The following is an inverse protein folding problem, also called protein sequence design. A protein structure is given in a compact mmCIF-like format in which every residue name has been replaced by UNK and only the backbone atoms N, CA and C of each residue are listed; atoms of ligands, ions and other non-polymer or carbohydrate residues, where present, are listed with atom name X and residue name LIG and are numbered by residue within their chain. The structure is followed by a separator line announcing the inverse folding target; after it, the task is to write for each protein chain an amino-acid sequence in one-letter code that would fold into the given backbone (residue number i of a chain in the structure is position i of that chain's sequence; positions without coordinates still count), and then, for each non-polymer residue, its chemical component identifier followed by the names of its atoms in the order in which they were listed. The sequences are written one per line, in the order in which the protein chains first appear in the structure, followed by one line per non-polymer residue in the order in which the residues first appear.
data_IF_717408080258
#
_entry.id   IF_717408080258
#
_cell.length_a   1.000
_cell.length_b   1.000
_cell.length_c   1.000
_cell.angle_alpha   90.00
_cell.angle_beta   90.00
_cell.angle_gamma   90.00
#
_symmetry.space_group_name_H-M   'P 1'
#
loop_
_entity.id
_entity.type
_entity.pdbx_description
1 polymer ?
#
# COMPACT_ATOMS: atom_id res chain seq x y z
N UNK A 1 13.15 6.51 -9.92
CA UNK A 1 13.67 4.88 -9.91
C UNK A 1 14.14 4.77 -8.29
N UNK A 2 13.78 3.26 -7.34
CA UNK A 2 13.96 3.21 -6.37
C UNK A 2 15.64 2.73 -6.70
N UNK A 3 16.62 3.01 -5.41
CA UNK A 3 18.02 2.31 -5.08
C UNK A 3 18.13 2.13 -4.00
N UNK A 4 18.16 0.77 -3.82
CA UNK A 4 18.62 0.12 -2.40
C UNK A 4 20.06 -0.74 -2.40
N UNK A 5 20.54 -0.91 -1.44
CA UNK A 5 22.02 -1.54 -1.47
C UNK A 5 22.71 -1.89 0.19
N UNK A 6 23.30 -2.99 0.02
CA UNK A 6 23.67 -3.83 1.48
C UNK A 6 24.16 -2.84 1.52
N UNK A 7 24.62 -2.41 2.87
CA UNK A 7 25.29 -2.14 4.05
C UNK A 7 26.81 -1.80 3.64
N UNK A 8 27.67 -1.06 3.68
CA UNK A 8 28.75 -1.38 3.00
C UNK A 8 28.91 -0.87 1.70
N UNK A 9 28.08 -0.69 0.71
CA UNK A 9 28.20 -0.62 -0.63
C UNK A 9 29.02 0.72 -1.00
N UNK A 10 29.89 0.45 -1.74
CA UNK A 10 31.00 1.50 -1.60
C UNK A 10 30.47 2.93 -2.61
N UNK A 11 30.58 4.24 -2.28
CA UNK A 11 30.04 5.41 -2.30
C UNK A 11 29.79 5.63 -4.47
N UNK A 12 31.17 5.12 -4.75
CA UNK A 12 31.34 5.33 -6.15
C UNK A 12 29.93 4.54 -7.03
N UNK A 13 29.93 2.92 -6.24
CA UNK A 13 28.77 2.53 -6.80
C UNK A 13 27.27 3.18 -6.69
N UNK A 14 26.97 3.87 -5.65
CA UNK A 14 25.38 4.50 -5.61
C UNK A 14 25.36 5.75 -6.18
N UNK A 15 26.84 6.26 -6.73
CA UNK A 15 26.41 7.22 -7.25
C UNK A 15 26.80 7.06 -8.74
N UNK A 16 27.26 6.39 -9.19
CA UNK A 16 26.88 5.99 -10.95
C UNK A 16 25.55 5.52 -10.90
N UNK A 17 24.76 4.54 -9.57
CA UNK A 17 23.50 4.44 -10.13
C UNK A 17 22.51 5.55 -10.19
N UNK A 18 22.68 6.64 -9.24
CA UNK A 18 22.02 7.58 -9.47
C UNK A 18 22.20 8.81 -10.56
N UNK A 19 23.73 8.71 -11.04
CA UNK A 19 23.92 9.39 -12.65
C UNK A 19 23.13 8.44 -13.42
N UNK A 20 23.27 7.23 -13.69
CA UNK A 20 22.56 6.15 -14.26
C UNK A 20 21.20 6.79 -14.44
N UNK A 21 20.39 6.69 -13.06
CA UNK A 21 18.98 7.01 -13.19
C UNK A 21 18.33 8.47 -13.88
N UNK A 22 19.72 9.54 -13.33
CA UNK A 22 19.99 10.67 -14.01
C UNK A 22 19.47 10.49 -15.56
N UNK A 23 20.35 9.45 -15.91
CA UNK A 23 20.24 9.79 -17.65
C UNK A 23 19.18 9.20 -18.20
N UNK A 24 18.23 8.43 -17.33
CA UNK A 24 16.87 8.08 -17.73
C UNK A 24 16.36 9.00 -17.48
N UNK A 25 16.66 10.59 -17.11
CA UNK A 25 15.37 11.48 -16.46
C UNK A 25 14.48 10.93 -15.58
N UNK A 26 14.96 10.36 -14.74
CA UNK A 26 14.15 9.96 -13.22
C UNK A 26 14.67 10.54 -11.94
N UNK A 27 14.29 10.43 -11.63
CA UNK A 27 14.78 10.96 -9.84
C UNK A 27 15.27 9.89 -8.96
N UNK A 28 16.73 9.92 -8.32
CA UNK A 28 16.91 8.62 -7.84
C UNK A 28 16.27 8.36 -6.49
N UNK A 29 15.62 7.35 -5.85
CA UNK A 29 15.28 7.87 -4.64
C UNK A 29 15.74 6.69 -3.80
N UNK A 30 16.57 7.07 -2.36
CA UNK A 30 17.74 5.69 -2.15
C UNK A 30 16.77 5.26 -0.42
N UNK A 31 16.70 3.65 -0.60
CA UNK A 31 15.64 3.36 0.54
C UNK A 31 16.80 1.87 1.43
N UNK A 32 16.87 1.93 2.54
CA UNK A 32 17.65 0.83 3.02
C UNK A 32 16.39 -0.36 2.41
N UNK A 33 16.71 -1.66 2.94
CA UNK A 33 16.07 -3.06 1.94
C UNK A 33 15.19 -3.59 2.72
N UNK A 34 15.42 -3.38 3.50
CA UNK A 34 13.88 -3.77 4.65
C UNK A 34 12.79 -2.58 4.30
N UNK A 35 12.84 -1.18 3.92
CA UNK A 35 12.06 -0.19 3.89
C UNK A 35 11.30 -0.75 2.30
N UNK A 36 12.37 -1.31 1.24
CA UNK A 36 12.26 -1.56 -0.14
C UNK A 36 11.39 -2.69 -0.07
N UNK A 37 11.59 -3.52 0.69
CA UNK A 37 10.76 -5.04 0.58
C UNK A 37 9.19 -4.59 1.03
N UNK A 38 9.34 -3.86 2.33
CA UNK A 38 8.06 -3.27 2.57
C UNK A 38 7.22 -2.79 1.66
N UNK A 39 8.07 -1.46 0.75
CA UNK A 39 6.91 -1.07 -0.16
C UNK A 39 6.57 -1.56 -1.18
N UNK A 40 7.40 -2.90 -1.61
CA UNK A 40 6.90 -3.45 -2.52
C UNK A 40 5.79 -4.84 -2.32
N UNK A 41 6.13 -4.90 -0.98
CA UNK A 41 4.67 -5.65 -0.24
C UNK A 41 3.71 -4.87 -0.37
N UNK A 42 3.35 -3.70 -0.27
CA UNK A 42 2.12 -2.77 -0.33
C UNK A 42 1.96 -2.87 -2.03
N UNK A 43 2.88 -2.04 -2.46
CA UNK A 43 2.36 -1.39 -3.79
C UNK A 43 2.59 -2.32 -5.38
N UNK A 44 3.16 -3.97 -5.44
CA UNK A 44 3.31 -4.99 -6.21
C UNK A 44 2.56 -6.16 -5.73
N UNK A 45 3.01 -6.75 -4.58
CA UNK A 45 2.52 -8.23 -4.25
C UNK A 45 1.31 -8.07 -3.35
N UNK A 46 0.83 -7.25 -3.00
CA UNK A 46 -0.57 -6.90 -2.15
C UNK A 46 -1.60 -6.99 -3.62
N UNK A 47 -1.58 -5.63 -4.17
CA UNK A 47 -2.59 -5.60 -5.68
C UNK A 47 -2.74 -7.18 -6.70
N UNK A 48 -1.07 -7.63 -6.72
CA UNK A 48 -1.53 -9.07 -7.80
C UNK A 48 -2.33 -9.69 -7.03
N UNK A 49 -2.20 -10.38 -5.45
CA UNK A 49 -3.00 -11.26 -5.10
C UNK A 49 -4.43 -10.89 -4.35
N UNK A 50 -4.79 -9.62 -4.27
CA UNK A 50 -5.55 -9.13 -4.40
C UNK A 50 -6.69 -9.42 -5.56
N UNK A 51 -6.43 -8.77 -6.19
CA UNK A 51 -6.78 -9.41 -8.13
C UNK A 51 -6.39 -10.56 -8.33
N UNK A 52 -6.00 -11.83 -7.87
CA UNK A 52 -6.06 -13.11 -8.16
C UNK A 52 -7.29 -13.55 -7.24
N UNK A 53 -7.56 -13.11 -6.02
CA UNK A 53 -8.01 -13.97 -4.91
C UNK A 53 -9.70 -12.97 -5.81
N UNK A 54 -9.85 -11.75 -5.57
CA UNK A 54 -11.16 -11.79 -6.71
C UNK A 54 -11.67 -12.76 -7.81
N UNK A 55 -11.09 -12.89 -8.38
CA UNK A 55 -10.96 -13.71 -9.91
C UNK A 55 -11.48 -14.99 -9.33
N UNK A 56 -10.47 -15.76 -8.27
CA UNK A 56 -10.98 -17.08 -7.71
C UNK A 56 -12.22 -17.08 -7.23
N UNK A 57 -12.28 -15.98 -6.80
CA UNK A 57 -13.67 -15.56 -5.58
C UNK A 57 -14.81 -15.99 -6.99
N UNK A 58 -15.09 -14.70 -7.77
CA UNK A 58 -16.13 -14.92 -8.80
C UNK A 58 -15.71 -15.97 -9.90
N UNK A 59 -14.74 -16.70 -9.78
CA UNK A 59 -14.95 -17.69 -10.80
C UNK A 59 -14.97 -19.58 -10.25
N UNK A 60 -14.93 -19.23 -8.72
CA UNK A 60 -15.60 -20.26 -7.72
C UNK A 60 -16.88 -20.18 -7.88
N UNK A 61 -17.79 -19.27 -7.76
CA UNK A 61 -19.23 -19.30 -7.70
C UNK A 61 -20.08 -20.50 -8.70
N UNK A 62 -21.03 -20.73 -8.16
CA UNK A 62 -21.88 -20.84 -9.31
C UNK A 62 -22.89 -20.31 -10.63
N UNK A 63 -22.80 -20.85 -11.68
CA UNK A 63 -23.19 -20.09 -12.50
C UNK A 63 -22.36 -19.06 -13.03
N UNK A 64 -21.20 -19.04 -12.56
CA UNK A 64 -19.58 -18.11 -13.75
C UNK A 64 -19.42 -17.97 -15.01
N UNK A 65 -19.97 -19.39 -15.42
CA UNK A 65 -20.10 -19.52 -16.65
C UNK A 65 -21.20 -18.65 -17.86
N UNK A 66 -22.14 -18.08 -16.84
CA UNK A 66 -22.98 -17.30 -17.61
C UNK A 66 -22.84 -15.76 -16.98
N UNK A 67 -22.35 -15.72 -16.07
CA UNK A 67 -22.02 -14.59 -15.28
C UNK A 67 -21.22 -13.42 -16.03
N UNK A 68 -20.42 -14.15 -16.23
CA UNK A 68 -19.39 -13.88 -17.00
C UNK A 68 -19.14 -12.93 -18.44
N UNK A 69 -20.19 -13.30 -18.70
CA UNK A 69 -20.19 -12.65 -19.98
C UNK A 69 -21.27 -10.86 -19.32
N UNK A 70 -21.39 -10.81 -18.29
CA UNK A 70 -21.62 -9.63 -17.72
C UNK A 70 -20.80 -8.73 -16.83
N UNK A 71 -19.24 -9.23 -17.14
CA UNK A 71 -18.32 -8.36 -16.22
C UNK A 71 -18.00 -7.19 -17.05
N UNK A 72 -17.62 -5.87 -16.41
CA UNK A 72 -18.02 -4.98 -16.84
C UNK A 72 -16.63 -4.02 -16.81
N UNK A 73 -16.64 -3.05 -16.73
CA UNK A 73 -14.97 -2.61 -16.73
C UNK A 73 -14.46 -2.26 -15.77
N UNK A 74 -15.14 -1.93 -14.34
CA UNK A 74 -14.47 -2.01 -12.77
C UNK A 74 -14.15 -3.66 -12.78
N UNK A 75 -14.79 -4.72 -12.97
CA UNK A 75 -14.25 -5.77 -12.88
C UNK A 75 -12.77 -6.02 -13.78
N UNK A 76 -12.74 -5.84 -15.11
CA UNK A 76 -11.80 -5.74 -15.49
C UNK A 76 -10.17 -5.30 -15.02
N UNK A 77 -10.63 -3.78 -14.62
CA UNK A 77 -9.62 -3.22 -14.72
C UNK A 77 -9.18 -3.76 -12.87
N UNK A 78 -9.78 -4.28 -12.02
CA UNK A 78 -9.69 -4.34 -10.91
C UNK A 78 -8.76 -6.03 -10.59
N UNK A 79 -9.12 -6.76 -11.99
CA UNK A 79 -8.07 -8.01 -11.95
C UNK A 79 -7.53 -8.26 -12.44
N UNK A 80 -7.25 -7.22 -13.75
CA UNK A 80 -5.77 -6.76 -14.66
C UNK A 80 -4.42 -7.32 -13.90
N UNK A 81 -4.22 -7.19 -12.23
CA UNK A 81 -2.72 -7.17 -11.91
C UNK A 81 -2.53 -8.83 -11.92
N UNK A 82 -3.90 -9.63 -11.88
CA UNK A 82 -3.36 -10.76 -11.93
C UNK A 82 -2.33 -11.16 -12.40
N UNK A 83 -2.60 -10.77 -13.83
CA UNK A 83 -1.82 -11.41 -15.03
C UNK A 83 -0.63 -10.42 -15.33
N UNK A 84 -0.17 -9.62 -14.71
CA UNK A 84 1.16 -8.87 -14.70
C UNK A 84 2.52 -9.96 -14.35
N UNK A 85 2.51 -10.90 -14.01
CA UNK A 85 3.65 -11.98 -14.10
C UNK A 85 3.49 -12.46 -15.56
N UNK A 86 4.78 -12.42 -15.81
CA UNK A 86 5.56 -12.69 -17.40
C UNK A 86 5.73 -14.65 -17.02
N UNK A 87 6.13 -14.79 -15.70
CA UNK A 87 6.29 -16.31 -15.54
C UNK A 87 5.68 -17.31 -14.79
N UNK A 88 4.99 -18.24 -15.08
CA UNK A 88 4.60 -18.93 -13.99
C UNK A 88 5.08 -19.16 -12.30
N UNK A 89 4.29 -19.09 -11.26
CA UNK A 89 4.72 -18.79 -10.29
C UNK A 89 5.52 -17.61 -9.81
N UNK A 90 5.78 -16.82 -10.87
CA UNK A 90 6.82 -16.19 -9.38
C UNK A 90 6.14 -14.73 -8.62
N UNK A 91 4.59 -14.91 -8.71
CA UNK A 91 3.87 -14.33 -7.36
C UNK A 91 3.96 -15.41 -6.18
N UNK A 92 3.82 -16.72 -6.69
CA UNK A 92 3.97 -17.38 -5.32
C UNK A 92 5.17 -17.47 -4.92
N UNK A 93 6.00 -17.76 -5.59
CA UNK A 93 8.03 -17.52 -5.44
C UNK A 93 7.68 -16.24 -4.15
N UNK A 94 7.41 -14.73 -5.07
CA UNK A 94 7.96 -13.85 -4.31
C UNK A 94 6.77 -13.53 -3.35
N UNK A 95 5.90 -13.65 -2.90
CA UNK A 95 5.07 -13.94 -2.21
C UNK A 95 5.88 -14.74 -0.66
N UNK A 96 5.99 -15.74 -1.18
CA UNK A 96 6.81 -16.80 -0.39
C UNK A 96 7.91 -16.08 0.54
N UNK A 97 8.86 -16.02 0.10
CA UNK A 97 10.34 -14.85 -0.27
C UNK A 97 9.94 -13.60 0.58
N UNK A 98 8.88 -12.67 0.27
CA UNK A 98 8.63 -11.55 1.19
C UNK A 98 7.45 -11.83 2.11
N UNK A 99 7.24 -12.76 2.25
CA UNK A 99 6.34 -13.02 3.52
C UNK A 99 6.44 -12.41 4.90
N UNK A 100 7.39 -11.63 5.25
CA UNK A 100 7.94 -11.06 6.34
C UNK A 100 7.33 -9.99 6.40
N UNK A 101 6.96 -8.89 5.37
CA UNK A 101 6.34 -7.75 4.98
C UNK A 101 5.32 -8.10 4.82
N UNK A 102 4.83 -8.92 4.11
CA UNK A 102 3.72 -9.30 3.46
C UNK A 102 2.66 -9.36 4.08
N UNK A 103 3.29 -10.23 5.27
CA UNK A 103 1.60 -10.64 6.05
C UNK A 103 0.99 -9.61 6.79
N UNK A 104 1.67 -8.56 7.19
CA UNK A 104 0.79 -7.38 7.76
C UNK A 104 0.68 -6.81 7.42
N UNK A 105 0.63 -6.28 5.99
CA UNK A 105 0.33 -6.45 4.92
C UNK A 105 -1.33 -6.62 4.94
N UNK A 106 -1.32 -8.09 4.18
CA UNK A 106 -2.43 -8.32 3.62
C UNK A 106 -3.63 -8.23 5.15
N UNK A 107 -2.86 -8.70 6.75
CA UNK A 107 -3.91 -8.28 7.26
C UNK A 107 -4.24 -7.01 7.82
N UNK A 108 -3.69 -6.46 7.67
CA UNK A 108 -3.91 -4.48 7.06
C UNK A 108 -5.16 -4.47 6.19
N UNK A 109 -4.82 -4.94 5.27
CA UNK A 109 -6.00 -5.50 3.95
C UNK A 109 -7.09 -5.98 4.32
N UNK A 110 -7.28 -7.00 5.13
CA UNK A 110 -8.25 -7.95 5.22
C UNK A 110 -9.38 -6.92 6.38
N UNK A 111 -8.17 -6.50 7.34
CA UNK A 111 -8.84 -5.10 8.33
C UNK A 111 -9.72 -4.30 7.83
N UNK A 112 -8.84 -3.73 6.38
CA UNK A 112 -9.54 -2.42 6.12
C UNK A 112 -10.73 -3.16 5.21
N UNK A 113 -11.25 -4.61 4.21
CA UNK A 113 -12.55 -5.30 4.07
C UNK A 113 -13.62 -5.47 5.06
N UNK A 114 -12.80 -6.01 6.41
CA UNK A 114 -13.69 -6.04 7.69
C UNK A 114 -14.57 -4.97 7.95
N UNK A 115 -13.76 -3.84 7.86
CA UNK A 115 -14.38 -2.53 8.09
C UNK A 115 -15.15 -1.77 7.37
N UNK A 116 -15.22 -1.95 5.65
CA UNK A 116 -16.07 -1.77 4.88
C UNK A 116 -17.26 -2.20 4.89
N UNK A 117 -16.87 -3.75 5.00
CA UNK A 117 -18.13 -5.17 5.37
C UNK A 117 -19.01 -4.48 6.68
N UNK A 118 -18.48 -4.07 7.65
CA UNK A 118 -19.02 -3.80 8.84
C UNK A 118 -20.37 -2.22 8.39
N UNK A 119 -19.70 -1.26 7.84
CA UNK A 119 -20.60 -0.50 7.22
C UNK A 119 -21.60 -0.78 6.72
N UNK A 120 -21.33 -1.75 5.95
CA UNK A 120 -22.39 -2.45 4.72
C UNK A 120 -24.05 -2.83 5.81
N UNK A 121 -23.07 -3.28 6.72
CA UNK A 121 -23.98 -4.39 7.94
C UNK A 121 -24.69 -3.64 8.57
N UNK A 122 -24.15 -2.33 8.67
CA UNK A 122 -25.11 -1.50 9.86
C UNK A 122 -25.82 -0.54 8.99
N UNK A 123 -25.82 -0.34 7.44
CA UNK A 123 -26.11 0.67 6.74
C UNK A 123 -25.60 1.94 7.07
N UNK A 124 -24.27 1.98 7.36
CA UNK A 124 -23.73 3.32 7.75
C UNK A 124 -23.11 3.81 6.60
N UNK A 125 -24.56 4.65 5.79
CA UNK A 125 -23.86 4.92 4.31
C UNK A 125 -23.05 6.55 4.58
N UNK A 126 -23.29 7.36 5.23
CA UNK A 126 -22.00 8.25 5.53
C UNK A 126 -20.69 7.87 5.71
N UNK A 127 -20.20 7.02 6.14
CA UNK A 127 -19.19 6.11 6.59
C UNK A 127 -18.72 5.55 5.17
N UNK A 128 -19.59 4.88 4.51
CA UNK A 128 -19.41 4.03 3.71
C UNK A 128 -18.93 5.55 2.58
N UNK A 129 -19.74 6.36 2.32
CA UNK A 129 -19.50 7.35 1.38
C UNK A 129 -18.28 8.19 1.68
N UNK A 130 -17.75 8.55 2.91
CA UNK A 130 -16.67 9.65 3.58
C UNK A 130 -15.47 8.48 3.14
N UNK A 131 -15.25 7.00 3.43
CA UNK A 131 -14.26 6.25 3.07
C UNK A 131 -14.29 6.02 1.65
N UNK A 132 -14.95 6.06 0.88
CA UNK A 132 -15.13 5.39 -0.71
C UNK A 132 -14.02 7.05 -0.95
N UNK A 133 -15.01 8.06 -0.91
CA UNK A 133 -14.58 9.43 -1.22
C UNK A 133 -13.10 10.04 -1.07
N UNK A 134 -12.23 9.26 0.37
CA UNK A 134 -11.23 9.43 0.74
C UNK A 134 -10.44 8.69 -0.53
N UNK A 135 -10.95 7.57 -0.74
CA UNK A 135 -10.09 6.75 -1.38
C UNK A 135 -10.02 7.19 -2.98
N UNK A 136 -10.89 7.92 -3.75
CA UNK A 136 -11.21 8.45 -4.45
C UNK A 136 -9.93 9.99 -4.62
N UNK A 137 -9.93 10.76 -3.72
CA UNK A 137 -9.10 11.65 -3.38
C UNK A 137 -7.56 11.43 -3.70
N UNK A 138 -7.31 10.35 -2.44
CA UNK A 138 -6.01 9.34 -2.38
C UNK A 138 -5.96 9.49 -3.88
N UNK A 139 -6.53 8.34 -4.55
CA UNK A 139 -5.82 8.40 -5.86
C UNK A 139 -5.73 8.97 -6.82
N UNK A 140 -6.62 10.47 -6.80
CA UNK A 140 -6.62 11.53 -7.91
C UNK A 140 -5.57 12.26 -7.53
N UNK A 141 -5.20 12.29 -6.40
CA UNK A 141 -3.49 12.98 -5.35
C UNK A 141 -2.85 12.30 -6.31
N UNK A 142 -2.27 11.31 -6.00
CA UNK A 142 -1.17 10.54 -6.87
C UNK A 142 -1.06 9.98 -8.42
N UNK A 143 -2.44 10.25 -8.92
CA UNK A 143 -2.16 10.49 -9.77
C UNK A 143 -1.37 11.99 -10.62
N UNK A 144 -2.07 12.75 -9.91
CA UNK A 144 -1.54 14.52 -10.26
C UNK A 144 0.09 14.14 -10.00
N UNK A 145 0.45 13.52 -8.79
CA UNK A 145 1.79 14.24 -8.24
C UNK A 145 2.91 13.06 -9.14
N UNK A 146 2.38 12.24 -9.77
CA UNK A 146 3.19 11.37 -11.02
C UNK A 146 3.04 12.25 -12.50
N UNK A 147 1.95 12.47 -12.45
CA UNK A 147 1.94 13.39 -14.24
C UNK A 147 2.71 14.53 -14.00
N UNK A 148 2.49 15.36 -13.06
CA UNK A 148 3.65 16.48 -13.10
C UNK A 148 4.86 16.15 -12.28
N UNK A 149 5.44 14.90 -11.90
CA UNK A 149 6.81 14.86 -11.07
C UNK A 149 7.34 15.55 -10.08
N UNK A 150 5.93 16.10 -9.20
CA UNK A 150 6.48 16.82 -8.33
C UNK A 150 6.24 16.87 -7.26
N UNK A 151 6.64 15.69 -6.84
CA UNK A 151 6.44 14.59 -5.64
C UNK A 151 6.49 15.65 -4.15
N UNK A 152 6.95 16.77 -3.96
CA UNK A 152 7.17 18.05 -2.91
C UNK A 152 6.49 18.43 -2.61
N UNK A 153 5.67 19.62 -4.00
CA UNK A 153 4.58 20.64 -3.62
C UNK A 153 3.58 20.56 -2.96
N UNK A 154 2.93 19.21 -2.77
CA UNK A 154 1.80 18.99 -2.11
C UNK A 154 1.93 18.44 -0.66
N UNK A 155 3.05 18.29 0.05
CA UNK A 155 3.39 17.85 1.05
C UNK A 155 3.13 19.04 2.07
N UNK A 156 3.43 20.35 1.75
CA UNK A 156 3.14 21.93 2.62
C UNK A 156 1.93 22.13 2.60
N UNK A 157 0.30 21.33 2.00
CA UNK A 157 -0.59 21.78 1.83
C UNK A 157 -1.79 20.90 2.91
N UNK A 158 -0.94 19.90 3.27
CA UNK A 158 -1.70 18.85 3.84
C UNK A 158 -1.26 19.09 5.28
N UNK A 159 -1.48 19.59 5.72
CA UNK A 159 -0.91 19.91 7.39
C UNK A 159 -2.78 20.35 7.96
N UNK A 160 -3.92 20.92 6.73
CA UNK A 160 -5.04 20.86 6.84
C UNK A 160 -6.29 20.23 6.93
N UNK A 161 -5.95 18.64 6.60
CA UNK A 161 -6.66 17.64 6.39
C UNK A 161 -6.87 17.17 7.93
N UNK A 162 -8.12 17.94 8.59
CA UNK A 162 -8.56 17.02 10.02
C UNK A 162 -8.71 15.85 9.48
N UNK A 163 -7.60 14.93 10.09
CA UNK A 163 -8.08 13.20 10.10
C UNK A 163 -9.07 13.29 10.87
N UNK A 164 -10.44 13.09 10.64
CA UNK A 164 -11.81 13.34 11.09
C UNK A 164 -11.33 11.62 11.93
N UNK A 165 -11.56 11.35 12.79
CA UNK A 165 -10.90 10.37 13.65
C UNK A 165 -11.37 8.77 13.62
N UNK A 166 -11.38 8.51 12.03
CA UNK A 166 -12.27 6.87 12.01
C UNK A 166 -11.42 6.25 12.38
N UNK A 167 -9.97 6.33 12.23
CA UNK A 167 -9.46 5.04 13.02
C UNK A 167 -9.45 4.89 14.60
N UNK A 168 -9.67 5.90 15.32
CA UNK A 168 -9.72 6.32 16.66
C UNK A 168 -11.07 5.35 17.43
N UNK A 169 -12.04 5.49 16.45
CA UNK A 169 -13.82 4.85 16.49
C UNK A 169 -13.50 3.22 15.93
N UNK A 170 -13.09 2.78 15.24
CA UNK A 170 -12.76 1.41 14.76
C UNK A 170 -11.09 0.65 15.24
N UNK A 171 -10.61 1.48 15.65
CA UNK A 171 -9.40 1.05 16.24
C UNK A 171 -8.92 1.24 17.67
N UNK A 172 -10.04 1.87 18.41
CA UNK A 172 -9.79 2.90 19.78
C UNK A 172 -8.42 2.19 21.12
N UNK A 173 -8.38 0.51 20.74
CA UNK A 173 -7.65 -0.15 21.50
C UNK A 173 -6.20 -0.84 20.94
N UNK A 174 -6.37 -1.24 19.82
CA UNK A 174 -5.41 -1.65 19.20
C UNK A 174 -4.19 -0.46 18.94
N UNK A 175 -4.45 0.42 18.77
CA UNK A 175 -3.46 1.94 18.34
C UNK A 175 -2.28 1.66 19.53
N UNK A 176 -2.73 1.12 20.95
CA UNK A 176 -1.91 1.03 22.30
C UNK A 176 -1.09 0.15 22.19
N UNK A 177 -1.05 -0.88 21.20
CA UNK A 177 -0.37 -2.14 21.33
C UNK A 177 0.71 -1.83 20.54
N UNK A 178 0.79 -0.93 19.64
CA UNK A 178 1.95 -0.45 18.69
C UNK A 178 2.65 1.12 19.22
N UNK A 179 2.25 1.51 20.51
CA UNK A 179 3.16 2.41 20.17
C UNK A 179 4.49 2.40 21.23
N UNK A 180 5.46 2.64 20.40
CA UNK A 180 7.04 2.60 21.31
C UNK A 180 6.73 2.88 22.56
N UNK A 181 7.83 2.48 23.14
CA UNK A 181 7.90 2.94 24.66
C UNK A 181 8.37 4.34 25.00
N UNK A 182 7.99 5.25 25.78
CA UNK A 182 8.47 6.63 25.72
C UNK A 182 9.44 5.98 26.63
N UNK A 183 11.01 6.89 26.50
CA UNK A 183 12.11 7.14 26.81
C UNK A 183 11.64 8.23 27.80
N UNK A 184 12.11 7.20 29.10
CA UNK A 184 12.30 7.32 30.87
C UNK A 184 13.11 8.41 31.13
N UNK A 185 13.09 9.29 31.12
CA UNK A 185 13.55 10.65 31.45
C UNK A 185 14.18 10.29 33.05
N UNK A 186 15.31 9.92 32.98
CA UNK A 186 16.06 9.74 34.28
C UNK A 186 16.42 11.13 34.86
N UNK A 187 16.12 11.43 35.82
CA UNK A 187 16.17 12.45 36.67
C UNK A 187 17.73 13.09 36.75
N UNK A 188 18.47 14.30 36.50
CA UNK A 188 19.22 15.28 37.62
C UNK A 188 18.89 15.46 38.37
N UNK A 189 18.76 14.73 39.44
CA UNK A 189 19.24 15.55 40.97
C UNK A 189 20.40 16.44 41.12
N UNK A 190 20.50 17.49 41.47
CA UNK A 190 21.51 18.25 42.35
C UNK A 190 22.49 17.63 43.25
N UNK A 191 23.69 18.55 42.97
CA UNK A 191 24.51 18.87 43.70
C UNK A 191 25.15 20.20 42.93
#
# INVERSE_FOLDING_TARGET
IGISAPPGTVGEALKLAADFTSLLDASPLFLDLVEADGMLAVLHLLPQLASAALVNLASGRSGWRDTRKLTGRPFNIATQASSLGEEPGALARAAIQGREQLLPVLDEYIAALLACKEMVVSSDEKSLLDWSDQAVQSRSRWLAERTSGDWLAIDHKVTDVKVVGLGRRLFGDLGKLFSPPKPTSDGKKKE
#
